data_IF_290820870193
#
_entry.id   IF_290820870193
#
_cell.length_a   1.000
_cell.length_b   1.000
_cell.length_c   1.000
_cell.angle_alpha   90.00
_cell.angle_beta   90.00
_cell.angle_gamma   90.00
#
_symmetry.space_group_name_H-M   'P 1'
#
loop_
_entity.id
_entity.type
_entity.pdbx_description
1 polymer ?
#
# COMPACT_ATOMS: atom_id res chain seq x y z
N UNK A 1 1.30 -12.15 -10.90
CA UNK A 1 2.21 -13.03 -11.26
C UNK A 1 3.72 -12.27 -11.07
N UNK A 2 4.30 -11.33 -11.54
CA UNK A 2 5.77 -10.53 -11.64
C UNK A 2 5.73 -10.56 -9.82
N UNK A 3 4.93 -10.05 -9.20
CA UNK A 3 5.42 -10.18 -7.17
C UNK A 3 4.76 -10.92 -6.92
N UNK A 4 4.38 -11.96 -7.16
CA UNK A 4 3.51 -13.38 -5.97
C UNK A 4 2.01 -12.88 -5.22
N UNK A 5 2.20 -11.30 -5.73
CA UNK A 5 0.89 -10.95 -4.26
C UNK A 5 -0.46 -11.38 -5.13
N UNK A 6 -1.62 -11.15 -3.74
CA UNK A 6 -2.53 -10.96 -4.61
C UNK A 6 -3.16 -9.64 -5.09
N UNK A 7 -4.52 -10.33 -6.32
CA UNK A 7 -4.70 -9.71 -7.66
C UNK A 7 -6.02 -8.77 -6.94
N UNK A 8 -6.83 -7.89 -8.09
CA UNK A 8 -8.12 -7.08 -7.70
C UNK A 8 -9.10 -8.25 -7.04
N UNK A 9 -8.93 -9.63 -7.93
CA UNK A 9 -9.87 -10.68 -7.65
C UNK A 9 -10.09 -11.42 -6.49
N UNK A 10 -8.91 -11.39 -5.72
CA UNK A 10 -7.96 -12.17 -4.52
C UNK A 10 -8.85 -10.95 -3.41
N UNK A 11 -8.60 -9.78 -3.57
CA UNK A 11 -8.96 -8.73 -3.03
C UNK A 11 -10.80 -8.66 -2.28
N UNK A 12 -11.32 -8.60 -3.82
CA UNK A 12 -12.49 -8.95 -3.17
C UNK A 12 -13.09 -10.49 -2.86
N UNK A 13 -12.82 -11.16 -2.72
CA UNK A 13 -12.90 -12.65 -2.29
C UNK A 13 -12.77 -12.95 -0.53
N UNK A 14 -11.43 -12.07 -0.29
CA UNK A 14 -11.18 -11.55 0.76
C UNK A 14 -11.94 -10.54 1.85
N UNK A 15 -12.18 -9.83 1.31
CA UNK A 15 -12.77 -8.45 1.75
C UNK A 15 -14.30 -8.71 2.00
N UNK A 16 -14.72 -9.91 1.78
CA UNK A 16 -16.11 -10.64 2.08
C UNK A 16 -16.03 -11.11 3.61
N UNK A 17 -14.82 -11.48 3.88
CA UNK A 17 -14.21 -12.51 5.30
C UNK A 17 -14.52 -11.41 5.77
N UNK A 18 -12.92 -10.14 5.60
CA UNK A 18 -12.68 -9.51 6.82
C UNK A 18 -14.18 -8.43 7.22
N UNK A 19 -14.89 -8.34 6.43
CA UNK A 19 -16.02 -7.23 6.78
C UNK A 19 -16.86 -7.77 7.56
N UNK A 20 -17.40 -9.52 6.87
CA UNK A 20 -18.22 -10.27 7.99
C UNK A 20 -17.71 -10.32 9.40
N UNK A 21 -16.08 -10.67 9.48
CA UNK A 21 -15.49 -10.88 10.99
C UNK A 21 -15.58 -10.07 11.74
N UNK A 22 -15.67 -8.76 10.81
CA UNK A 22 -15.04 -7.40 12.04
C UNK A 22 -16.13 -7.11 12.73
N UNK A 23 -17.33 -7.59 13.08
CA UNK A 23 -18.30 -7.74 14.16
C UNK A 23 -18.61 -6.61 15.16
N UNK A 24 -18.72 -5.26 13.73
CA UNK A 24 -19.08 -3.73 14.69
C UNK A 24 -17.38 -3.12 15.26
N UNK A 25 -16.46 -4.11 14.37
CA UNK A 25 -15.05 -2.92 15.14
C UNK A 25 -14.65 -3.12 13.49
N UNK A 26 -13.47 -1.82 13.45
CA UNK A 26 -12.66 -0.90 12.59
C UNK A 26 -11.36 -2.10 11.73
N UNK A 27 -11.65 -1.88 10.75
CA UNK A 27 -10.89 -2.59 10.01
C UNK A 27 -9.86 -1.47 9.47
N UNK A 28 -8.69 -1.86 8.65
CA UNK A 28 -7.73 -0.94 7.95
C UNK A 28 -7.65 -0.97 6.71
N UNK A 29 -8.03 -0.39 5.77
CA UNK A 29 -7.23 -0.66 4.58
C UNK A 29 -6.31 0.21 3.81
N UNK A 30 -5.54 0.09 2.90
CA UNK A 30 -3.90 0.72 2.99
C UNK A 30 -4.18 0.63 0.98
N UNK A 31 -3.70 1.94 0.84
CA UNK A 31 -3.21 1.91 -0.56
C UNK A 31 -1.84 2.81 -0.57
N UNK A 32 -1.30 2.46 -1.61
CA UNK A 32 0.46 2.97 -1.35
C UNK A 32 0.93 2.82 -3.18
N UNK A 33 1.58 3.34 -3.28
CA UNK A 33 1.63 3.97 -4.66
C UNK A 33 3.45 4.32 -5.09
N UNK A 34 3.90 4.00 -5.27
CA UNK A 34 5.62 4.11 -5.39
C UNK A 34 5.86 5.41 -6.55
N UNK A 35 6.60 6.31 -5.85
CA UNK A 35 6.76 7.45 -6.08
C UNK A 35 7.85 7.84 -7.10
N UNK A 36 7.37 8.57 -8.27
CA UNK A 36 7.85 8.94 -9.22
C UNK A 36 8.29 7.44 -10.21
N UNK A 37 7.30 6.57 -10.45
CA UNK A 37 7.83 4.51 -11.12
C UNK A 37 8.10 5.32 -12.25
N UNK A 38 7.35 5.93 -13.16
CA UNK A 38 7.03 6.24 -14.72
C UNK A 38 8.42 6.90 -15.06
N UNK A 39 8.99 7.92 -14.35
CA UNK A 39 10.09 8.26 -14.56
C UNK A 39 11.61 7.31 -14.15
N UNK A 40 11.16 6.40 -13.03
CA UNK A 40 12.12 5.40 -13.18
C UNK A 40 12.09 4.36 -14.36
N UNK A 41 10.99 3.85 -14.97
CA UNK A 41 10.54 3.37 -15.77
C UNK A 41 11.74 3.94 -17.22
N UNK A 42 11.59 5.30 -17.38
CA UNK A 42 11.67 6.05 -18.52
C UNK A 42 13.39 6.12 -18.38
N UNK A 43 13.95 6.10 -17.11
CA UNK A 43 15.67 6.47 -17.20
C UNK A 43 16.30 5.12 -17.39
N UNK A 44 15.55 4.04 -16.35
CA UNK A 44 16.23 2.31 -16.23
C UNK A 44 16.04 1.55 -17.45
N UNK A 45 14.73 1.42 -17.57
CA UNK A 45 13.65 0.79 -18.34
C UNK A 45 12.76 -0.21 -17.59
N UNK A 46 12.22 -0.72 -18.91
CA UNK A 46 10.90 -1.61 -17.62
C UNK A 46 11.56 -2.87 -16.94
N UNK A 47 13.06 -3.61 -17.45
CA UNK A 47 13.46 -4.68 -16.05
C UNK A 47 13.71 -4.22 -15.22
N UNK A 48 14.52 -2.94 -15.02
CA UNK A 48 14.65 -2.48 -13.66
C UNK A 48 13.97 -2.26 -13.23
N UNK A 49 12.48 -1.76 -13.74
CA UNK A 49 10.97 -0.86 -13.21
C UNK A 49 10.42 -2.54 -12.54
N UNK A 50 10.86 -3.87 -13.10
CA UNK A 50 10.31 -5.23 -12.59
C UNK A 50 10.94 -5.70 -11.45
N UNK A 51 12.30 -5.42 -11.78
CA UNK A 51 12.67 -5.78 -10.04
C UNK A 51 12.51 -5.11 -9.09
N UNK A 52 12.23 -3.60 -9.17
CA UNK A 52 11.87 -2.47 -8.02
C UNK A 52 10.20 -3.25 -7.58
N UNK A 53 9.58 -3.56 -8.41
CA UNK A 53 8.32 -4.15 -8.35
C UNK A 53 8.62 -4.99 -7.30
N UNK A 54 9.38 -6.05 -7.61
CA UNK A 54 9.96 -7.26 -6.56
C UNK A 54 10.01 -7.33 -5.43
N UNK A 55 10.99 -6.14 -5.19
CA UNK A 55 11.81 -5.85 -4.24
C UNK A 55 10.93 -5.21 -3.25
N UNK A 56 9.57 -4.15 -3.71
CA UNK A 56 8.66 -3.32 -3.11
C UNK A 56 7.59 -4.74 -2.47
N UNK A 57 7.36 -4.79 -3.14
CA UNK A 57 6.30 -6.28 -3.25
C UNK A 57 7.13 -7.10 -1.70
N UNK A 58 7.98 -7.07 -1.84
CA UNK A 58 8.53 -8.27 -0.80
C UNK A 58 8.87 -7.52 0.62
N UNK A 59 9.11 -6.24 0.57
CA UNK A 59 9.34 -5.69 1.83
C UNK A 59 7.69 -5.60 2.55
N UNK A 60 6.60 -5.03 1.57
CA UNK A 60 5.18 -4.99 1.82
C UNK A 60 4.61 -6.06 2.67
N UNK A 61 5.15 -7.58 1.73
CA UNK A 61 4.89 -8.54 2.11
C UNK A 61 5.30 -8.75 3.48
N UNK A 62 6.68 -8.73 3.73
CA UNK A 62 7.99 -9.03 5.32
C UNK A 62 6.90 -7.65 6.33
N UNK A 63 7.04 -6.66 6.05
CA UNK A 63 6.73 -5.73 6.86
C UNK A 63 4.49 -5.52 7.49
N UNK A 64 4.16 -6.48 6.70
CA UNK A 64 2.53 -7.14 6.91
C UNK A 64 2.44 -8.11 7.63
N UNK A 65 4.13 -9.03 7.34
CA UNK A 65 3.51 -10.35 7.95
C UNK A 65 2.15 -10.80 7.81
N UNK A 66 1.46 -11.76 9.33
CA UNK A 66 0.18 -12.00 9.52
C UNK A 66 -0.81 -11.25 9.74
N UNK A 67 -0.17 -10.34 9.79
CA UNK A 67 -1.37 -9.19 10.44
C UNK A 67 -2.17 -8.78 9.57
N UNK A 68 -1.89 -8.87 8.05
CA UNK A 68 -3.35 -8.81 7.07
C UNK A 68 -2.63 -9.40 5.39
N UNK A 69 -2.79 -8.58 4.85
CA UNK A 69 -2.86 -9.00 3.29
C UNK A 69 -2.78 -7.87 2.41
N UNK A 70 -1.86 -8.10 0.91
CA UNK A 70 -1.32 -7.33 0.00
C UNK A 70 -1.72 -7.76 -1.14
N UNK A 71 -1.70 -7.00 -1.97
CA UNK A 71 -2.62 -7.07 -3.22
C UNK A 71 -1.88 -5.99 -4.05
N UNK A 72 -1.59 -6.47 -5.63
CA UNK A 72 -1.07 -5.67 -6.54
C UNK A 72 -2.50 -5.22 -7.62
N UNK A 73 -2.68 -4.08 -7.47
CA UNK A 73 -3.32 -3.47 -8.13
C UNK A 73 -3.16 -3.42 -9.82
N UNK A 74 -1.77 -3.09 -10.18
CA UNK A 74 -0.93 -3.00 -11.42
C UNK A 74 -0.39 -1.49 -11.41
N UNK A 75 0.55 -1.19 -12.63
CA UNK A 75 1.32 -0.80 -12.46
C UNK A 75 2.57 -0.37 -11.01
N UNK A 76 2.46 0.64 -10.61
CA UNK A 76 3.12 0.97 -9.25
C UNK A 76 2.12 0.87 -7.68
N UNK A 77 0.74 0.24 -8.11
CA UNK A 77 -0.11 0.54 -7.04
C UNK A 77 -0.43 -0.43 -5.83
N UNK A 78 -0.20 -0.63 -4.87
CA UNK A 78 -0.77 -1.75 -4.29
C UNK A 78 -1.67 -1.69 -2.77
N UNK A 79 -2.15 -2.13 -2.45
CA UNK A 79 -3.79 -2.13 -1.78
C UNK A 79 -3.11 -3.30 -0.27
N UNK A 80 -3.48 -2.94 0.69
CA UNK A 80 -3.22 -3.36 2.00
C UNK A 80 -4.63 -3.67 2.71
N UNK A 81 -4.90 -5.13 3.23
CA UNK A 81 -6.24 -5.02 3.94
C UNK A 81 -5.74 -5.83 4.72
N UNK A 82 -6.22 -5.00 6.39
CA UNK A 82 -6.19 -5.76 7.70
C UNK A 82 -7.59 -5.90 8.09
N UNK A 83 -7.62 -7.14 8.89
CA UNK A 83 -8.80 -7.42 9.84
C UNK A 83 -9.13 -6.57 10.81
N UNK A 84 -10.48 -6.85 11.80
CA UNK A 84 -10.55 -6.00 12.63
C UNK A 84 -8.93 -6.07 13.36
N UNK A 85 -9.06 -4.94 14.84
CA UNK A 85 -8.11 -4.93 15.46
C UNK A 85 -7.09 -5.15 15.46
N UNK A 86 -6.31 -4.35 14.14
CA UNK A 86 -4.82 -4.21 13.93
C UNK A 86 -4.36 -2.32 13.70
N UNK A 87 -5.72 -1.66 13.49
CA UNK A 87 -5.72 -0.30 13.61
C UNK A 87 -4.04 0.37 14.62
N UNK A 88 -3.34 -0.28 15.32
CA UNK A 88 -2.82 0.12 16.77
C UNK A 88 -1.46 -0.57 15.96
N UNK A 89 -1.40 -0.88 15.01
CA UNK A 89 -0.15 -1.96 14.28
C UNK A 89 0.02 -1.29 13.06
N UNK A 90 -1.03 -0.36 12.53
CA UNK A 90 -0.48 0.10 11.21
C UNK A 90 0.66 1.47 11.13
N UNK A 91 0.59 2.18 12.18
CA UNK A 91 1.81 3.31 12.08
C UNK A 91 2.97 2.43 12.23
N UNK A 92 3.19 1.56 13.01
CA UNK A 92 4.55 0.78 12.89
C UNK A 92 4.92 0.27 12.04
N UNK A 93 3.75 -0.72 10.83
CA UNK A 93 4.24 -1.54 9.72
C UNK A 93 3.95 0.13 8.64
N UNK A 94 3.31 1.36 8.50
CA UNK A 94 4.37 2.25 7.63
C UNK A 94 5.19 2.43 7.88
N UNK A 95 5.90 2.67 9.00
CA UNK A 95 7.55 3.07 9.59
C UNK A 95 8.60 2.37 8.75
N UNK A 96 7.95 0.84 9.07
CA UNK A 96 8.79 -0.29 9.00
C UNK A 96 9.05 0.14 6.96
N UNK A 97 7.69 0.15 6.53
CA UNK A 97 8.05 0.09 5.17
C UNK A 97 8.72 1.29 4.37
N UNK A 98 8.37 2.84 5.22
CA UNK A 98 9.46 4.03 4.97
C UNK A 98 11.15 3.81 4.52
N UNK A 99 11.15 3.15 5.99
CA UNK A 99 12.32 2.49 6.19
C UNK A 99 12.98 1.61 5.43
N UNK A 100 12.49 0.80 4.97
CA UNK A 100 13.02 -0.16 4.76
C UNK A 100 13.13 0.03 3.20
N UNK A 101 12.49 0.95 2.31
CA UNK A 101 12.40 1.03 0.88
C UNK A 101 13.68 2.41 0.79
N UNK A 102 13.92 2.83 2.27
CA UNK A 102 14.86 4.07 1.84
C UNK A 102 16.09 2.84 2.13
N UNK A 103 16.53 2.08 2.90
CA UNK A 103 17.53 0.76 2.84
C UNK A 103 17.87 0.46 1.72
N UNK A 104 16.64 -0.20 0.79
CA UNK A 104 16.97 -0.51 -0.16
C UNK A 104 18.24 0.05 -1.17
N UNK A 105 17.74 1.36 -0.83
CA UNK A 105 18.65 2.25 -1.49
C UNK A 105 18.74 2.42 -3.16
N UNK A 106 17.59 1.77 -3.95
CA UNK A 106 17.22 1.74 -5.02
C UNK A 106 17.24 3.16 -5.92
N UNK A 107 18.07 3.45 -6.89
CA UNK A 107 18.22 4.55 -7.98
C UNK A 107 16.74 5.13 -8.39
N UNK A 108 16.59 6.13 -8.22
CA UNK A 108 15.39 7.21 -9.20
C UNK A 108 16.12 8.30 -9.22
N UNK A 109 17.24 8.40 -10.01
CA UNK A 109 17.60 9.88 -9.89
C UNK A 109 16.93 11.08 -10.29
N UNK A 110 15.83 10.82 -11.19
CA UNK A 110 15.34 12.01 -11.76
C UNK A 110 13.50 12.37 -10.79
N UNK A 111 13.80 11.66 -9.95
CA UNK A 111 12.23 11.53 -8.97
C UNK A 111 12.76 12.90 -8.44
N UNK A 112 11.12 13.78 -8.08
CA UNK A 112 11.30 14.96 -8.03
C UNK A 112 11.43 14.72 -6.25
N UNK A 113 10.90 13.51 -5.78
CA UNK A 113 11.28 13.56 -4.21
C UNK A 113 12.57 13.80 -3.49
N UNK A 114 13.33 12.46 -3.99
CA UNK A 114 14.94 12.18 -4.32
C UNK A 114 15.56 11.71 -4.54
N UNK A 115 16.74 11.29 -4.80
CA UNK A 115 17.41 10.85 -5.64
C UNK A 115 17.25 8.93 -5.70
N UNK A 116 16.81 8.82 -4.72
CA UNK A 116 16.31 6.94 -4.09
C UNK A 116 15.13 6.98 -4.49
N UNK A 117 14.26 5.76 -4.60
CA UNK A 117 12.84 5.20 -4.40
C UNK A 117 12.22 5.30 -3.31
N UNK A 118 11.03 5.79 -3.42
CA UNK A 118 10.13 6.38 -2.22
C UNK A 118 8.84 5.64 -2.67
N UNK A 119 8.04 5.59 -1.03
CA UNK A 119 6.64 5.45 -1.30
C UNK A 119 5.59 5.77 -0.81
N UNK A 120 4.57 6.33 -1.25
CA UNK A 120 3.53 7.45 -0.66
C UNK A 120 2.61 6.21 0.16
N UNK A 121 2.02 6.34 1.24
CA UNK A 121 0.98 5.62 1.78
C UNK A 121 -0.44 6.62 2.31
N UNK A 122 -1.54 5.41 2.07
CA UNK A 122 -2.65 6.31 2.60
C UNK A 122 -3.70 5.17 3.21
N UNK A 123 -3.64 5.24 4.67
CA UNK A 123 -5.07 4.47 5.39
C UNK A 123 -5.70 4.68 6.11
N UNK A 124 -6.63 3.98 5.50
CA UNK A 124 -8.33 4.45 6.71
C UNK A 124 -8.39 3.03 7.42
N UNK A 125 -9.15 3.43 8.68
CA UNK A 125 -9.40 2.85 9.39
C UNK A 125 -10.66 3.20 9.67
N UNK A 126 -12.09 2.32 9.98
CA UNK A 126 -13.02 2.87 9.96
C UNK A 126 -14.29 1.19 9.89
N UNK A 127 -15.04 0.84 10.55
CA UNK A 127 -16.07 -0.07 11.14
C UNK A 127 -16.45 -0.10 9.16
N UNK A 128 -16.86 -1.25 9.03
CA UNK A 128 -17.64 -1.63 7.75
C UNK A 128 -18.92 -1.34 7.25
N UNK A 129 -19.45 -1.09 6.62
CA UNK A 129 -20.98 -1.28 6.73
C UNK A 129 -21.64 -2.76 6.45
N UNK A 130 -20.57 -3.51 5.89
CA UNK A 130 -20.94 -4.63 5.69
C UNK A 130 -21.46 -5.58 3.91
N UNK A 131 -21.58 -4.30 3.25
CA UNK A 131 -21.90 -4.64 1.83
C UNK A 131 -20.91 -3.80 0.85
N UNK A 132 -19.27 -3.63 1.67
CA UNK A 132 -18.66 -2.56 0.56
C UNK A 132 -17.92 -3.86 -0.54
N UNK A 133 -18.10 -3.04 -1.52
CA UNK A 133 -17.09 -3.24 -2.45
C UNK A 133 -15.58 -3.19 -2.65
N UNK A 134 -14.57 -3.33 -2.87
CA UNK A 134 -13.45 -3.80 -2.86
C UNK A 134 -13.22 -2.53 -3.65
N UNK A 135 -13.60 -1.77 -4.06
CA UNK A 135 -13.83 -0.37 -5.02
C UNK A 135 -13.91 0.58 -3.94
N UNK A 136 -14.99 0.79 -2.57
CA UNK A 136 -15.72 1.38 -1.73
C UNK A 136 -14.48 1.25 -0.77
N UNK A 137 -13.96 0.01 -0.17
CA UNK A 137 -13.09 0.25 0.54
C UNK A 137 -11.85 0.99 0.31
N UNK A 138 -11.31 0.78 -1.00
CA UNK A 138 -10.41 1.48 -1.32
C UNK A 138 -10.30 3.00 -1.65
N UNK A 139 -11.53 3.44 -1.60
CA UNK A 139 -11.98 4.79 -1.55
C UNK A 139 -11.92 5.89 0.08
N UNK A 140 -11.70 4.76 0.97
CA UNK A 140 -11.49 5.44 2.02
C UNK A 140 -9.92 5.45 2.40
N UNK A 141 -9.11 4.88 1.99
CA UNK A 141 -7.80 5.05 1.94
C UNK A 141 -7.52 6.14 0.89
N UNK A 142 -7.89 5.91 -0.49
CA UNK A 142 -7.54 6.84 -1.12
C UNK A 142 -7.18 8.52 -0.73
N UNK A 143 -8.32 8.98 0.08
CA UNK A 143 -8.16 10.57 0.58
C UNK A 143 -6.95 10.73 1.46
N UNK A 144 -6.07 9.59 1.93
CA UNK A 144 -5.11 9.73 2.69
C UNK A 144 -4.07 10.05 1.63
N UNK A 145 -3.87 8.57 0.98
CA UNK A 145 -2.58 8.67 0.00
C UNK A 145 -2.86 9.99 -0.99
N UNK A 146 -3.63 10.23 -1.34
CA UNK A 146 -3.92 11.79 -1.92
C UNK A 146 -3.45 13.23 -0.90
N UNK A 147 -3.71 12.98 0.08
CA UNK A 147 -3.55 13.74 1.33
C UNK A 147 -1.30 13.72 0.99
N UNK A 148 -1.10 13.03 1.37
CA UNK A 148 -0.12 12.27 1.28
C UNK A 148 1.41 12.92 -0.61
N UNK A 149 0.66 12.63 -1.35
CA UNK A 149 1.01 13.00 -2.46
C UNK A 149 0.94 14.40 -2.37
N UNK A 150 -0.30 15.20 -2.21
CA UNK A 150 -0.21 16.67 -2.12
C UNK A 150 0.77 17.18 -1.36
N UNK A 151 1.03 16.73 -0.23
CA UNK A 151 2.12 17.36 1.14
C UNK A 151 3.60 17.28 0.22
N UNK A 152 4.01 15.73 0.49
CA UNK A 152 5.40 15.79 0.49
C UNK A 152 5.81 14.19 -0.29
N UNK A 153 5.01 13.55 -0.10
CA UNK A 153 5.40 11.80 -1.08
C UNK A 153 6.36 11.19 -0.12
N UNK A 154 6.59 10.49 -0.03
CA UNK A 154 7.37 9.73 0.70
C UNK A 154 7.64 9.58 2.13
N UNK A 155 5.89 9.19 2.72
CA UNK A 155 5.30 9.26 3.76
C UNK A 155 3.79 8.23 3.84
N UNK A 156 3.74 8.68 5.03
CA UNK A 156 1.74 8.15 5.52
C UNK A 156 0.99 8.84 5.64
N UNK A 157 0.42 8.67 5.95
CA UNK A 157 -1.02 8.97 6.71
C UNK A 157 -2.24 8.45 6.98
N UNK A 158 -2.49 8.32 7.91
CA UNK A 158 -3.82 7.61 8.51
C UNK A 158 -4.84 8.23 9.22
N UNK A 159 -6.26 7.84 8.58
CA UNK A 159 -7.38 8.58 8.53
C UNK A 159 -8.07 7.72 9.46
N UNK A 160 -8.46 7.93 10.69
CA UNK A 160 -9.25 7.25 11.52
C UNK A 160 -10.98 7.39 11.56
N UNK A 161 -11.85 6.79 10.99
CA UNK A 161 -13.35 7.20 11.13
C UNK A 161 -13.77 6.90 12.28
#
# INVERSE_FOLDING_TARGET
>A
ALTGLGNRYSLEREAVHIIRDAGGERITVGVLDIDCFKQLNDTYGHIQGDRCLKVVADILKEAVMDCGHVYRFGGDEFVMLFPAGMENRIEEIAEAILQKIAEAGIANEHSVVQPNLTISQGYACFVPEGTESGARLIEHADKALYYVKRNSRNAYYIIRE
#
